data_IF_132898234312
#
_entry.id   IF_132898234312
#
_cell.length_a   1.000
_cell.length_b   1.000
_cell.length_c   1.000
_cell.angle_alpha   90.00
_cell.angle_beta   90.00
_cell.angle_gamma   90.00
#
_symmetry.space_group_name_H-M   'P 1'
#
loop_
_entity.id
_entity.type
_entity.pdbx_description
1 polymer ?
#
# COMPACT_ATOMS: atom_id res chain seq x y z
N UNK A 1 -8.96 -14.38 -1.21
CA UNK A 1 -7.87 -15.59 -1.15
C UNK A 1 -6.39 -14.97 -0.77
N UNK A 2 -5.82 -14.53 -2.08
CA UNK A 2 -4.28 -13.44 -1.86
C UNK A 2 -4.18 -13.22 -0.43
N UNK A 3 -4.75 -11.92 -0.43
CA UNK A 3 -4.58 -11.20 0.63
C UNK A 3 -4.13 -11.96 2.47
N UNK A 4 -5.32 -12.70 2.39
CA UNK A 4 -5.45 -13.79 3.78
C UNK A 4 -4.14 -14.60 3.42
N UNK A 5 -3.56 -15.36 2.72
CA UNK A 5 -2.41 -16.24 2.67
C UNK A 5 -0.98 -15.32 2.97
N UNK A 6 -1.12 -14.12 2.09
CA UNK A 6 0.09 -13.11 2.73
C UNK A 6 -0.04 -12.34 3.84
N UNK A 7 -1.28 -12.04 4.39
CA UNK A 7 -1.27 -11.68 5.85
C UNK A 7 -1.10 -13.06 7.12
N UNK A 8 -1.17 -13.53 6.71
CA UNK A 8 -0.76 -15.36 7.41
C UNK A 8 0.60 -15.22 7.51
N UNK A 9 1.29 -15.07 6.26
CA UNK A 9 2.58 -15.38 6.08
C UNK A 9 3.19 -14.44 6.62
N UNK A 10 3.21 -12.76 6.41
CA UNK A 10 3.56 -11.84 7.17
C UNK A 10 3.29 -12.07 8.65
N UNK A 11 2.65 -12.27 9.56
CA UNK A 11 2.10 -12.26 11.10
C UNK A 11 2.36 -13.51 11.70
N UNK A 12 3.13 -14.78 10.70
CA UNK A 12 3.50 -15.77 11.26
C UNK A 12 4.85 -15.07 11.79
N UNK A 13 5.53 -14.53 10.62
CA UNK A 13 7.13 -13.98 10.62
C UNK A 13 7.21 -13.05 12.11
N UNK A 14 5.90 -12.35 12.42
CA UNK A 14 6.21 -11.30 13.03
C UNK A 14 6.65 -9.78 11.90
N UNK A 15 6.62 -10.23 10.93
CA UNK A 15 6.42 -9.27 9.51
C UNK A 15 5.40 -8.09 9.42
N UNK A 16 4.35 -8.19 10.06
CA UNK A 16 3.19 -7.73 9.90
C UNK A 16 3.30 -6.30 9.11
N UNK A 17 3.81 -5.29 9.49
CA UNK A 17 4.56 -3.84 9.06
C UNK A 17 5.23 -3.87 8.07
N UNK A 18 5.78 -4.87 7.28
CA UNK A 18 6.37 -4.75 5.69
C UNK A 18 5.27 -5.72 4.81
N UNK A 19 4.07 -5.81 5.07
CA UNK A 19 2.98 -6.14 3.80
C UNK A 19 1.95 -4.98 4.47
N UNK A 20 2.02 -4.25 2.88
CA UNK A 20 0.72 -2.96 2.76
C UNK A 20 -0.27 -3.52 1.57
N UNK A 21 -1.72 -3.42 1.87
CA UNK A 21 -2.41 -3.83 1.60
C UNK A 21 -3.16 -2.53 1.34
N UNK A 22 -3.71 -2.08 0.00
CA UNK A 22 -4.62 -0.93 -0.50
C UNK A 22 -5.57 -1.33 -0.82
N UNK A 23 -6.74 -1.45 -0.65
CA UNK A 23 -7.92 -1.63 -1.27
C UNK A 23 -9.25 -0.96 -0.56
N UNK A 24 -10.53 -0.83 -1.47
CA UNK A 24 -11.56 -0.39 -1.31
C UNK A 24 -12.43 -1.33 -1.91
N UNK A 25 -13.45 -2.05 -0.92
CA UNK A 25 -14.10 -3.30 -1.05
C UNK A 25 -15.62 -2.35 -1.01
N UNK A 26 -15.80 -1.36 -1.05
CA UNK A 26 -17.23 -0.98 -0.86
C UNK A 26 -17.78 -0.08 -1.85
N UNK A 27 -17.14 -0.26 -3.34
CA UNK A 27 -18.15 -0.17 -4.43
C UNK A 27 -18.79 -0.60 -5.21
N UNK A 28 -19.87 0.19 -5.33
CA UNK A 28 -21.00 0.00 -6.00
C UNK A 28 -21.38 0.55 -7.63
N UNK A 29 -22.24 -0.50 -7.78
CA UNK A 29 -23.26 0.35 -9.36
C UNK A 29 -21.88 0.58 -10.36
N UNK A 30 -22.13 1.92 -10.49
CA UNK A 30 -20.60 2.53 -12.23
C UNK A 30 -19.46 2.03 -11.86
N UNK A 31 -19.03 2.94 -10.46
CA UNK A 31 -18.27 2.58 -10.27
C UNK A 31 -16.99 1.16 -9.77
N UNK A 32 -17.88 0.25 -9.61
CA UNK A 32 -17.64 -0.96 -9.54
C UNK A 32 -17.57 -2.12 -10.45
N UNK A 33 -17.90 -1.15 -12.11
CA UNK A 33 -17.56 -1.55 -13.02
C UNK A 33 -16.55 -1.35 -13.93
N UNK A 34 -15.92 -2.09 -14.59
CA UNK A 34 -14.54 -2.58 -15.17
C UNK A 34 -14.15 -1.69 -16.39
N UNK A 35 -15.68 -1.08 -17.30
CA UNK A 35 -16.31 -1.06 -18.45
C UNK A 35 -16.36 0.52 -18.78
N UNK A 36 -17.04 0.98 -17.90
CA UNK A 36 -17.92 2.58 -17.46
C UNK A 36 -16.79 3.73 -17.76
N UNK A 37 -16.32 3.92 -19.07
CA UNK A 37 -15.17 4.94 -18.89
C UNK A 37 -15.86 6.31 -19.22
N UNK A 38 -16.78 6.69 -18.33
CA UNK A 38 -17.61 8.00 -18.66
C UNK A 38 -16.78 8.72 -17.88
N UNK A 39 -16.58 10.17 -18.35
CA UNK A 39 -16.03 11.24 -17.31
C UNK A 39 -16.50 11.64 -16.12
N UNK A 40 -17.60 11.62 -15.94
CA UNK A 40 -17.94 11.35 -14.47
C UNK A 40 -18.11 10.24 -13.75
N UNK A 41 -17.66 8.80 -14.31
CA UNK A 41 -17.61 7.48 -13.57
C UNK A 41 -15.99 7.95 -12.79
N UNK A 42 -15.24 8.36 -14.19
CA UNK A 42 -13.74 8.38 -14.13
C UNK A 42 -13.26 9.18 -12.92
N UNK A 43 -13.57 11.12 -12.57
CA UNK A 43 -13.37 11.77 -12.12
C UNK A 43 -14.16 11.03 -10.88
N UNK A 44 -15.48 10.42 -10.45
CA UNK A 44 -15.66 9.67 -9.32
C UNK A 44 -14.72 8.60 -8.66
N UNK A 45 -14.20 7.87 -9.49
CA UNK A 45 -13.15 7.03 -9.13
C UNK A 45 -11.95 7.38 -8.79
N UNK A 46 -11.39 9.08 -9.14
CA UNK A 46 -10.21 9.58 -8.76
C UNK A 46 -10.93 10.15 -7.60
N UNK A 47 -11.67 10.54 -7.21
CA UNK A 47 -12.21 11.02 -5.58
C UNK A 47 -12.09 10.11 -4.40
N UNK A 48 -12.60 8.72 -5.21
CA UNK A 48 -12.57 7.37 -4.10
C UNK A 48 -11.54 7.11 -3.77
N UNK A 49 -10.29 7.03 -4.64
CA UNK A 49 -8.53 7.29 -4.69
C UNK A 49 -8.04 7.78 -3.51
N UNK A 50 -8.37 9.36 -3.73
CA UNK A 50 -8.02 10.24 -2.72
C UNK A 50 -8.90 10.14 -1.68
N UNK A 51 -10.28 10.28 -1.53
CA UNK A 51 -10.67 9.54 -0.03
C UNK A 51 -9.89 8.10 0.53
N UNK A 52 -9.78 7.28 -0.30
CA UNK A 52 -8.83 5.97 0.13
C UNK A 52 -7.87 6.22 0.95
N UNK A 53 -6.74 7.28 0.48
CA UNK A 53 -5.67 7.73 1.19
C UNK A 53 -5.73 8.11 2.39
N UNK A 54 -7.04 8.98 3.02
CA UNK A 54 -7.23 9.19 4.50
C UNK A 54 -7.90 8.18 5.22
N UNK A 55 -8.58 6.57 4.62
CA UNK A 55 -8.87 5.89 5.39
C UNK A 55 -7.54 5.19 5.93
N UNK A 56 -8.20 4.53 7.66
CA UNK A 56 -7.20 4.02 7.98
C UNK A 56 -6.46 2.48 7.42
N UNK A 57 -5.14 2.13 7.39
CA UNK A 57 -4.66 1.23 6.98
C UNK A 57 -5.77 0.00 7.61
N UNK A 58 -5.76 -0.73 6.52
CA UNK A 58 -6.88 -2.46 7.25
C UNK A 58 -6.19 -3.50 6.85
N UNK A 59 -5.95 -4.48 7.77
CA UNK A 59 -5.20 -5.95 7.38
C UNK A 59 -6.39 -6.66 7.41
N UNK A 60 -6.34 -7.85 6.73
CA UNK A 60 -6.84 -9.38 6.89
C UNK A 60 -7.23 -9.57 8.76
N UNK A 61 -8.30 -9.67 9.14
CA UNK A 61 -8.20 -10.38 10.66
C UNK A 61 -8.41 -12.24 10.02
N UNK A 62 -7.06 -13.33 10.27
CA UNK A 62 -7.10 -14.33 10.32
C UNK A 62 -8.34 -15.10 10.67
N UNK A 63 -8.74 -14.79 11.40
CA UNK A 63 -10.54 -15.36 12.37
C UNK A 63 -11.43 -15.56 11.65
N UNK A 64 -11.77 -14.24 11.23
CA UNK A 64 -13.13 -13.34 10.49
C UNK A 64 -12.87 -13.60 9.03
N UNK A 65 -11.73 -13.62 8.72
CA UNK A 65 -11.43 -13.41 7.22
C UNK A 65 -11.80 -12.06 6.62
N UNK A 66 -11.98 -11.30 7.50
CA UNK A 66 -12.49 -10.04 6.64
C UNK A 66 -11.48 -8.87 7.43
N UNK A 67 -11.72 -7.60 6.34
CA UNK A 67 -10.77 -6.72 6.16
C UNK A 67 -11.06 -5.48 7.08
N UNK A 68 -10.15 -5.35 8.09
CA UNK A 68 -10.27 -4.21 9.63
C UNK A 68 -9.31 -3.30 9.90
N UNK A 69 -9.72 -2.25 9.81
CA UNK A 69 -8.57 -1.16 10.32
C UNK A 69 -7.91 -1.69 11.53
N UNK A 70 -5.92 -1.52 11.49
CA UNK A 70 -5.24 -1.82 12.24
C UNK A 70 -5.12 -0.69 13.57
N UNK A 71 -5.01 -1.10 14.36
CA UNK A 71 -5.13 -0.58 16.14
C UNK A 71 -4.29 0.82 15.62
N UNK A 72 -2.98 0.83 15.12
CA UNK A 72 -2.22 2.26 15.21
C UNK A 72 -3.17 3.27 14.61
N UNK A 73 -3.91 3.38 13.62
CA UNK A 73 -4.87 4.35 12.89
C UNK A 73 -3.99 5.33 12.20
N UNK A 74 -2.77 4.66 11.49
CA UNK A 74 -2.22 5.02 10.08
C UNK A 74 -3.26 4.75 9.23
N UNK A 75 -3.20 6.37 8.59
CA UNK A 75 -3.77 5.98 7.17
C UNK A 75 -2.92 5.40 5.83
N UNK A 76 -3.53 5.56 5.26
CA UNK A 76 -3.09 4.80 3.97
C UNK A 76 -1.98 5.86 3.34
N UNK A 77 -2.06 7.19 3.64
CA UNK A 77 -1.47 8.11 2.59
C UNK A 77 -0.11 8.23 3.66
N UNK A 78 -0.01 7.88 5.24
CA UNK A 78 1.24 7.88 5.98
C UNK A 78 2.20 6.39 5.62
N UNK A 79 0.96 5.42 5.68
CA UNK A 79 1.86 4.78 5.25
C UNK A 79 2.20 4.16 4.06
N UNK A 80 2.16 4.76 2.94
CA UNK A 80 2.65 4.99 1.63
C UNK A 80 4.04 6.31 2.28
N UNK A 81 4.18 7.34 2.36
CA UNK A 81 5.08 7.67 3.00
C UNK A 81 6.47 7.52 3.94
N UNK A 82 5.76 6.42 4.47
CA UNK A 82 6.63 5.40 5.58
C UNK A 82 7.47 4.55 4.20
N UNK A 83 6.63 3.60 3.26
CA UNK A 83 7.22 2.92 2.21
C UNK A 83 7.95 3.62 1.35
N UNK A 84 7.61 4.56 0.53
CA UNK A 84 8.51 5.56 0.11
C UNK A 84 10.09 5.70 0.43
N UNK A 85 9.98 5.96 1.60
CA UNK A 85 11.16 6.29 2.37
C UNK A 85 12.03 4.98 2.39
N UNK A 86 11.26 4.21 3.00
CA UNK A 86 12.11 2.97 2.84
C UNK A 86 12.54 2.81 1.39
N UNK A 87 12.04 2.94 0.31
CA UNK A 87 12.02 2.38 -0.82
C UNK A 87 13.51 3.36 -1.35
N UNK A 88 13.72 4.65 -1.10
CA UNK A 88 14.26 5.32 -1.12
C UNK A 88 15.85 5.40 -0.87
N UNK A 89 15.97 4.57 0.50
CA UNK A 89 16.53 4.52 1.66
C UNK A 89 17.76 3.46 0.80
N UNK A 90 16.52 2.40 0.62
CA UNK A 90 17.22 0.64 0.10
C UNK A 90 17.70 0.91 -1.24
N UNK A 91 17.48 2.15 -2.18
CA UNK A 91 18.00 2.49 -3.26
C UNK A 91 19.34 3.01 -3.12
N UNK A 92 19.75 4.06 -2.31
CA UNK A 92 20.73 4.70 -1.80
C UNK A 92 21.65 3.54 -1.52
N UNK A 93 21.94 2.97 -0.35
CA UNK A 93 22.32 2.03 0.24
C UNK A 93 22.65 0.47 -1.16
N UNK A 94 21.79 0.16 -2.06
CA UNK A 94 22.15 -0.33 -3.37
C UNK A 94 23.33 0.06 -4.22
N UNK A 95 23.17 1.58 -4.49
CA UNK A 95 24.09 2.60 -5.09
C UNK A 95 25.52 3.00 -4.01
N UNK A 96 25.51 2.73 -3.06
CA UNK A 96 26.42 3.32 -2.11
C UNK A 96 27.41 1.92 -2.02
N UNK A 97 26.73 0.40 -2.17
CA UNK A 97 27.22 -0.79 -2.06
C UNK A 97 27.88 -1.26 -3.64
N UNK A 98 27.57 -0.53 -4.60
CA UNK A 98 27.90 -0.88 -5.75
C UNK A 98 29.11 -0.29 -6.40
N UNK A 99 30.17 -1.17 -6.89
CA UNK A 99 31.56 -1.00 -7.56
C UNK A 99 31.76 0.15 -8.02
N UNK A 100 30.75 0.75 -8.58
CA UNK A 100 30.75 2.04 -9.27
C UNK A 100 30.14 3.15 -8.78
N UNK A 101 29.94 3.02 -7.45
CA UNK A 101 29.60 4.29 -6.28
C UNK A 101 31.18 5.39 -5.90
N UNK A 102 32.11 4.65 -6.01
CA UNK A 102 33.29 5.28 -5.92
C UNK A 102 34.16 6.28 -6.88
N UNK A 103 33.42 6.15 -7.71
CA UNK A 103 34.10 7.06 -8.90
C UNK A 103 34.27 8.27 -9.15
N UNK A 104 32.78 9.37 -8.23
CA UNK A 104 32.54 10.24 -8.12
C UNK A 104 32.65 11.33 -7.52
N UNK A 105 33.98 10.88 -6.40
CA UNK A 105 34.13 12.27 -5.37
C UNK A 105 35.30 12.03 -5.25
N UNK A 106 35.84 12.76 -6.18
CA UNK A 106 36.79 13.74 -6.80
C UNK A 106 36.70 14.70 -7.29
N UNK A 107 36.36 16.15 -6.24
CA UNK A 107 36.75 17.62 -6.90
C UNK A 107 36.26 18.38 -6.39
#
# INVERSE_FOLDING_TARGET
>A
MVDYHLSAVFQALHLHDNYLRIQDDTLTGALSSVDVATKKNLNDLVKTGEALLKKPVSRVNLETGVCEPTPNQETNEEALRRFAKLLSQERQLRLARSPHGHANTQK
#
